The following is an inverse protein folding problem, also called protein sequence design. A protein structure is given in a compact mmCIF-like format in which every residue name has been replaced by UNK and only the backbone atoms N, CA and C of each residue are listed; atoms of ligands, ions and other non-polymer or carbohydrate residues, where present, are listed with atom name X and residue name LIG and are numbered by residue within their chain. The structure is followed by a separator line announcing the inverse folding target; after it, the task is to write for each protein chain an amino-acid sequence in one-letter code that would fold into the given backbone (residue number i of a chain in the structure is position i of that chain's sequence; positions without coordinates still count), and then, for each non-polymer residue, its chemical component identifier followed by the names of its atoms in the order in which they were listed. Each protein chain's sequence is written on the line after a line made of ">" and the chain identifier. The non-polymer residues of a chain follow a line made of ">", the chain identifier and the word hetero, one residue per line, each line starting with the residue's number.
data_IF_400328110782
#
_entry.id   IF_400328110782
#
_cell.length_a   1.000
_cell.length_b   1.000
_cell.length_c   1.000
_cell.angle_alpha   90.00
_cell.angle_beta   90.00
_cell.angle_gamma   90.00
#
_symmetry.space_group_name_H-M   'P 1'
#
loop_
_entity.id
_entity.type
_entity.pdbx_description
1 polymer ?
#
# COMPACT_ATOMS: atom_id res chain seq x y z
N UNK A 1 -1.34 5.49 6.11
CA UNK A 1 -0.74 4.54 7.07
C UNK A 1 -1.41 5.13 8.57
N UNK A 2 -2.54 5.12 9.08
CA UNK A 2 -2.63 5.12 10.44
C UNK A 2 -2.89 4.15 11.40
N UNK A 3 -2.84 2.90 10.87
CA UNK A 3 -2.53 1.75 11.91
C UNK A 3 -1.33 1.45 12.60
N UNK A 4 -0.06 1.57 11.76
CA UNK A 4 1.09 1.97 12.32
C UNK A 4 1.37 2.90 12.89
N UNK A 5 0.58 4.05 12.74
CA UNK A 5 0.90 5.26 13.62
C UNK A 5 0.53 5.10 14.64
N UNK A 6 -0.34 5.03 14.68
CA UNK A 6 -0.87 4.52 16.04
C UNK A 6 0.10 3.46 16.90
N UNK A 7 0.32 2.49 16.75
CA UNK A 7 1.23 2.04 16.90
C UNK A 7 2.70 2.25 17.37
N UNK A 8 3.01 3.02 16.46
CA UNK A 8 4.44 3.62 16.28
C UNK A 8 4.29 4.95 17.65
N UNK A 9 3.21 5.82 18.35
CA UNK A 9 3.28 6.32 19.32
C UNK A 9 2.41 6.48 20.15
N UNK A 10 2.01 5.17 20.40
CA UNK A 10 1.27 4.13 21.28
C UNK A 10 2.41 3.35 22.30
N UNK A 11 2.83 2.54 21.30
CA UNK A 11 3.96 1.04 21.86
C UNK A 11 3.23 0.18 21.80
N UNK A 12 1.52 0.18 22.45
CA UNK A 12 0.74 -1.09 22.16
C UNK A 12 0.97 -1.89 21.41
N UNK A 13 1.89 -3.25 22.11
CA UNK A 13 1.83 -4.39 21.44
C UNK A 13 0.76 -5.08 20.88
N UNK A 14 -0.22 -5.30 21.88
CA UNK A 14 -1.55 -5.75 21.96
C UNK A 14 -2.09 -5.12 20.73
N UNK A 15 -2.16 -4.44 20.53
CA UNK A 15 -3.10 -3.36 19.56
C UNK A 15 -2.19 -3.93 17.89
N UNK A 16 -0.79 -3.87 18.15
CA UNK A 16 -0.02 -3.94 16.81
C UNK A 16 -0.36 -5.76 16.66
N UNK A 17 -0.46 -6.69 17.46
CA UNK A 17 -0.32 -7.98 17.17
C UNK A 17 -2.11 -8.67 16.55
N UNK A 18 -2.60 -8.05 17.49
CA UNK A 18 -3.97 -8.40 17.41
C UNK A 18 -5.30 -7.52 16.03
N UNK A 19 -4.43 -6.72 15.62
CA UNK A 19 -5.28 -5.44 15.35
C UNK A 19 -4.39 -4.92 13.51
N UNK A 20 -3.71 -3.98 14.16
CA UNK A 20 -2.42 -3.68 13.02
C UNK A 20 -2.13 -4.33 12.48
N UNK A 21 -1.53 -5.48 12.65
CA UNK A 21 -0.66 -6.11 11.99
C UNK A 21 -1.49 -6.90 10.67
N UNK A 22 -2.19 -7.79 11.57
CA UNK A 22 -3.14 -8.47 10.49
C UNK A 22 -3.88 -7.89 9.16
N UNK A 23 -4.36 -6.61 9.62
CA UNK A 23 -4.69 -5.73 8.71
C UNK A 23 -4.02 -5.20 7.49
N UNK A 24 -3.10 -4.48 7.89
CA UNK A 24 -1.54 -4.09 7.06
C UNK A 24 -1.11 -5.35 6.41
N UNK A 25 -0.91 -6.53 7.30
CA UNK A 25 -0.20 -7.51 6.13
C UNK A 25 -1.52 -7.93 4.96
N UNK A 26 -2.64 -8.18 5.34
CA UNK A 26 -3.73 -8.16 4.55
C UNK A 26 -4.00 -7.66 3.03
N UNK A 27 -3.55 -6.38 3.49
CA UNK A 27 -3.57 -5.22 2.50
C UNK A 27 -2.17 -5.28 1.70
N UNK A 28 -0.72 -6.10 2.21
CA UNK A 28 0.21 -6.03 0.99
C UNK A 28 -0.02 -7.56 0.45
N UNK A 29 -0.44 -8.11 1.18
CA UNK A 29 -1.31 -9.78 -0.18
C UNK A 29 -1.92 -9.26 -0.80
N UNK A 30 -2.69 -8.17 -1.06
CA UNK A 30 -3.84 -7.57 -2.51
C UNK A 30 -3.09 -7.09 -2.79
N UNK A 31 -2.04 -6.26 -2.82
CA UNK A 31 -0.83 -5.87 -3.53
C UNK A 31 -0.16 -6.15 -4.30
N UNK A 32 0.87 -7.53 -3.70
CA UNK A 32 1.48 -8.33 -4.22
C UNK A 32 0.21 -8.86 -5.22
N UNK A 33 -0.81 -9.55 -5.25
CA UNK A 33 -1.42 -10.19 -6.08
C UNK A 33 -1.80 -9.20 -6.89
N UNK A 34 -2.08 -7.90 -7.11
CA UNK A 34 -2.42 -7.10 -8.00
C UNK A 34 -1.50 -6.45 -8.33
N UNK A 35 -0.16 -6.13 -7.98
CA UNK A 35 1.00 -5.77 -8.73
C UNK A 35 1.52 -5.80 -9.80
N UNK A 36 1.45 -5.22 -11.14
CA UNK A 36 2.53 -6.41 -12.13
C UNK A 36 4.14 -5.87 -12.51
N UNK A 37 5.13 -6.52 -13.38
CA UNK A 37 6.40 -5.97 -13.87
C UNK A 37 6.57 -5.02 -14.53
N UNK A 38 6.99 -4.37 -14.74
CA UNK A 38 7.38 -2.61 -15.75
C UNK A 38 8.25 -3.61 -16.74
N UNK A 39 8.63 -2.94 -17.65
CA UNK A 39 9.39 -3.13 -18.90
C UNK A 39 11.13 -3.69 -18.35
N UNK A 40 11.73 -2.97 -16.94
CA UNK A 40 12.55 -3.03 -16.19
C UNK A 40 12.37 -3.74 -15.16
N UNK A 41 11.53 -4.70 -15.30
CA UNK A 41 11.17 -5.86 -14.02
C UNK A 41 10.49 -4.92 -12.35
N UNK A 42 10.50 -3.21 -12.55
CA UNK A 42 9.86 -2.89 -11.52
C UNK A 42 8.65 -3.16 -11.38
N UNK A 43 8.01 -3.99 -9.77
CA UNK A 43 6.44 -3.99 -9.75
C UNK A 43 6.00 -2.48 -9.80
N UNK A 44 4.76 -2.61 -10.10
CA UNK A 44 4.22 -0.89 -10.37
C UNK A 44 2.38 -1.32 -10.33
N UNK A 45 1.83 -0.34 -10.05
CA UNK A 45 0.28 -0.49 -9.50
C UNK A 45 -0.27 0.04 -11.22
N UNK A 46 -0.79 -1.43 -11.19
CA UNK A 46 -1.54 -1.16 -12.56
C UNK A 46 -3.10 -0.44 -12.82
N UNK A 47 -3.67 0.00 -14.42
CA UNK A 47 -4.78 0.90 -13.98
C UNK A 47 -4.90 1.66 -12.45
N UNK A 48 -4.28 2.37 -12.57
CA UNK A 48 -4.24 3.39 -11.55
C UNK A 48 -5.05 4.74 -11.74
N UNK A 49 -5.67 5.74 -10.89
CA UNK A 49 -5.93 6.85 -11.34
C UNK A 49 -5.71 8.09 -10.44
N UNK A 50 -4.81 9.13 -10.64
CA UNK A 50 -4.50 10.26 -9.85
C UNK A 50 -5.24 10.75 -9.61
N UNK A 51 -6.14 11.01 -8.11
CA UNK A 51 -6.61 12.16 -8.03
C UNK A 51 -6.41 13.60 -8.10
N UNK A 52 -7.24 14.93 -9.16
CA UNK A 52 -8.23 14.10 -9.40
C UNK A 52 -8.54 14.65 -11.18
N UNK A 53 -7.58 14.41 -12.12
CA UNK A 53 -7.80 14.21 -13.07
C UNK A 53 -6.93 13.31 -14.08
N UNK A 54 -7.05 13.16 -15.37
CA UNK A 54 -5.95 12.41 -16.07
C UNK A 54 -7.07 10.72 -16.53
N UNK A 55 -6.16 10.25 -17.30
CA UNK A 55 -6.46 8.59 -17.68
C UNK A 55 -6.54 7.90 -16.65
N UNK A 56 -6.56 6.82 -16.68
CA UNK A 56 -6.21 5.71 -15.96
C UNK A 56 -4.68 4.96 -16.71
N UNK A 57 -3.41 4.97 -15.69
CA UNK A 57 -2.50 4.79 -15.88
C UNK A 57 -1.73 3.65 -15.14
N UNK A 58 -0.87 3.35 -15.60
CA UNK A 58 -0.56 2.21 -14.70
C UNK A 58 1.47 3.17 -13.96
N UNK A 59 1.42 2.66 -13.01
CA UNK A 59 2.16 3.44 -12.08
C UNK A 59 2.29 4.57 -11.56
N UNK A 60 1.43 5.15 -11.33
CA UNK A 60 0.93 6.02 -11.14
C UNK A 60 1.38 6.57 -9.82
N UNK A 61 1.82 7.90 -9.67
CA UNK A 61 3.19 8.31 -8.14
C UNK A 61 2.48 8.33 -7.37
N UNK A 62 0.83 8.90 -7.58
CA UNK A 62 -0.04 8.54 -5.64
C UNK A 62 -0.13 7.02 -5.36
N UNK A 63 -0.55 6.08 -5.75
CA UNK A 63 -0.96 5.35 -5.77
C UNK A 63 0.64 4.19 -5.26
N UNK A 64 1.41 4.54 -5.69
CA UNK A 64 3.15 4.07 -5.92
C UNK A 64 3.53 4.17 -4.35
N UNK A 65 3.22 5.51 -3.91
CA UNK A 65 3.06 5.95 -2.61
C UNK A 65 2.87 5.48 -1.73
N UNK A 66 1.85 5.06 -1.64
CA UNK A 66 0.77 4.49 -0.79
C UNK A 66 1.17 3.09 -0.16
N UNK A 67 1.50 2.18 -1.63
CA UNK A 67 1.84 1.00 -1.59
C UNK A 67 2.89 0.60 -0.77
N UNK A 68 3.86 2.04 -1.61
CA UNK A 68 5.23 1.61 -0.36
C UNK A 68 5.37 1.46 0.26
N UNK A 69 4.20 2.63 1.59
CA UNK A 69 4.17 2.95 2.70
C UNK A 69 3.75 1.64 3.72
N UNK A 70 2.80 0.87 2.95
CA UNK A 70 2.27 0.06 3.53
C UNK A 70 3.39 -1.55 4.76
#
# INVERSE_FOLDING_TARGET
>A
MHLWQHYAYTKDDAYLKKTAFPVMKSACEFWFDRLKEDKDGKLIAPDEWSPEHGPWEDGVAYAQQLIWEL
#
